data_IF_866269347569
#
_entry.id   IF_866269347569
#
_cell.length_a   1.000
_cell.length_b   1.000
_cell.length_c   1.000
_cell.angle_alpha   90.00
_cell.angle_beta   90.00
_cell.angle_gamma   90.00
#
_symmetry.space_group_name_H-M   'P 1'
#
loop_
_entity.id
_entity.type
_entity.pdbx_description
1 polymer ?
#
# COMPACT_ATOMS: atom_id res chain seq x y z
N UNK A 1 -3.36 -10.85 25.58
CA UNK A 1 -4.47 -10.10 24.71
C UNK A 1 -4.11 -9.57 23.52
N UNK A 2 -3.49 -8.23 23.81
CA UNK A 2 -2.78 -7.08 22.89
C UNK A 2 -1.86 -7.59 21.90
N UNK A 3 -1.51 -9.28 22.41
CA UNK A 3 -0.56 -9.64 21.47
C UNK A 3 -1.53 -10.34 19.84
N UNK A 4 -2.30 -11.14 20.52
CA UNK A 4 -3.25 -11.65 19.72
C UNK A 4 -4.11 -10.75 18.91
N UNK A 5 -4.37 -9.41 19.57
CA UNK A 5 -4.69 -8.70 18.55
C UNK A 5 -4.39 -7.84 17.34
N UNK A 6 -2.84 -7.58 17.97
CA UNK A 6 -1.69 -7.53 16.76
C UNK A 6 -1.57 -8.07 15.29
N UNK A 7 -1.52 -9.94 16.25
CA UNK A 7 -1.34 -10.93 15.03
C UNK A 7 -2.51 -10.89 14.35
N UNK A 8 -3.81 -11.15 14.64
CA UNK A 8 -5.27 -10.81 14.09
C UNK A 8 -5.14 -9.58 12.81
N UNK A 9 -4.75 -8.50 13.27
CA UNK A 9 -4.50 -7.26 12.75
C UNK A 9 -3.26 -7.28 11.41
N UNK A 10 -2.35 -8.14 11.84
CA UNK A 10 -1.05 -8.35 10.82
C UNK A 10 -2.00 -9.53 9.38
N UNK A 11 -2.83 -10.25 10.15
CA UNK A 11 -3.47 -11.41 8.99
C UNK A 11 -4.60 -10.83 8.44
N UNK A 12 -4.97 -9.65 9.05
CA UNK A 12 -6.42 -8.94 7.74
C UNK A 12 -5.33 -8.15 6.50
N UNK A 13 -4.86 -7.69 7.12
CA UNK A 13 -3.76 -7.00 5.96
C UNK A 13 -3.19 -7.51 4.98
N UNK A 14 -2.37 -8.56 5.25
CA UNK A 14 -1.97 -9.67 4.32
C UNK A 14 -2.49 -10.76 3.45
N UNK A 15 -3.37 -11.09 3.91
CA UNK A 15 -4.81 -11.88 3.36
C UNK A 15 -5.17 -11.12 1.95
N UNK A 16 -5.48 -10.04 2.16
CA UNK A 16 -5.57 -9.08 0.57
C UNK A 16 -4.00 -9.12 -0.25
N UNK A 17 -3.01 -8.91 0.10
CA UNK A 17 -2.28 -8.76 -0.56
C UNK A 17 -1.50 -10.45 -1.39
N UNK A 18 -1.86 -11.27 -0.86
CA UNK A 18 -2.06 -13.07 -0.98
C UNK A 18 -3.00 -12.84 -1.73
N UNK A 19 -4.44 -12.73 -2.25
CA UNK A 19 -5.62 -12.83 -2.95
C UNK A 19 -4.89 -12.30 -4.01
N UNK A 20 -4.36 -10.94 -4.38
CA UNK A 20 -4.07 -10.36 -5.26
C UNK A 20 -2.80 -10.67 -6.15
N UNK A 21 -2.12 -11.15 -5.30
CA UNK A 21 -0.91 -11.82 -5.79
C UNK A 21 -0.88 -13.12 -6.43
N UNK A 22 -1.52 -14.22 -5.82
CA UNK A 22 -1.73 -15.28 -6.04
C UNK A 22 -3.01 -15.61 -6.97
N UNK A 23 -3.92 -14.83 -6.57
CA UNK A 23 -5.31 -15.40 -7.20
C UNK A 23 -5.11 -15.39 -8.68
N UNK A 24 -4.81 -14.01 -9.37
CA UNK A 24 -4.62 -13.75 -11.20
C UNK A 24 -3.46 -14.85 -11.54
N UNK A 25 -3.13 -15.47 -10.86
CA UNK A 25 -2.00 -16.19 -11.06
C UNK A 25 -2.65 -18.05 -10.95
N UNK A 26 -3.39 -18.62 -9.88
CA UNK A 26 -4.26 -19.75 -10.39
C UNK A 26 -5.53 -19.51 -11.13
N UNK A 27 -6.24 -18.55 -11.62
CA UNK A 27 -7.05 -18.00 -12.90
C UNK A 27 -6.47 -18.26 -13.81
N UNK A 28 -5.48 -18.06 -14.17
CA UNK A 28 -4.43 -17.90 -15.53
C UNK A 28 -3.85 -19.57 -15.52
N UNK A 29 -3.38 -20.32 -14.46
CA UNK A 29 -3.54 -22.02 -14.72
C UNK A 29 -4.38 -22.50 -15.89
N UNK A 30 -3.81 -22.65 -16.82
CA UNK A 30 -4.74 -23.39 -17.76
C UNK A 30 -5.42 -24.77 -17.40
N UNK A 31 -6.42 -24.70 -17.57
CA UNK A 31 -7.52 -25.81 -17.26
C UNK A 31 -7.26 -27.08 -17.62
N UNK A 32 -6.82 -26.57 -19.30
CA UNK A 32 -6.03 -28.05 -20.41
C UNK A 32 -5.25 -29.03 -19.35
N UNK A 33 -4.34 -28.38 -18.32
CA UNK A 33 -3.29 -29.18 -17.64
C UNK A 33 -4.13 -29.90 -16.45
N UNK A 34 -4.83 -29.48 -15.81
CA UNK A 34 -5.95 -29.97 -15.37
C UNK A 34 -7.01 -31.26 -15.68
N UNK A 35 -7.15 -30.51 -16.58
CA UNK A 35 -8.24 -31.94 -17.25
C UNK A 35 -7.11 -33.15 -17.79
N UNK A 36 -5.93 -32.75 -18.39
CA UNK A 36 -5.03 -33.46 -18.77
C UNK A 36 -4.33 -34.52 -17.37
N UNK A 37 -4.37 -33.83 -16.48
CA UNK A 37 -3.74 -34.63 -15.37
C UNK A 37 -4.92 -35.28 -14.84
N UNK A 38 -6.13 -35.00 -14.48
CA UNK A 38 -7.59 -35.97 -14.23
C UNK A 38 -7.54 -37.05 -15.71
N UNK A 39 -7.39 -36.95 -16.93
CA UNK A 39 -7.63 -38.05 -17.93
C UNK A 39 -6.54 -38.46 -17.73
N UNK A 40 -5.25 -38.66 -17.44
CA UNK A 40 -4.10 -39.17 -16.39
C UNK A 40 -4.50 -39.72 -15.42
N UNK A 41 -5.89 -40.15 -15.34
CA UNK A 41 -6.31 -40.68 -13.74
C UNK A 41 -6.10 -40.19 -12.46
N UNK A 42 -5.08 -38.79 -12.40
CA UNK A 42 -4.87 -38.14 -11.29
C UNK A 42 -5.67 -38.12 -10.23
N UNK A 43 -5.87 -38.51 -8.97
CA UNK A 43 -7.11 -37.44 -8.30
C UNK A 43 -6.44 -36.12 -8.37
N UNK A 44 -7.52 -35.17 -7.36
CA UNK A 44 -7.63 -34.47 -7.54
C UNK A 44 -6.25 -33.58 -6.15
N UNK A 45 -6.07 -34.58 -5.26
CA UNK A 45 -4.81 -34.11 -4.77
C UNK A 45 -3.67 -34.20 -5.04
N UNK A 46 -3.86 -34.87 -5.90
CA UNK A 46 -2.34 -35.42 -6.98
C UNK A 46 -2.43 -34.25 -7.38
N UNK A 47 -3.38 -34.22 -8.28
CA UNK A 47 -3.56 -32.29 -9.43
C UNK A 47 -3.13 -31.46 -8.89
N UNK A 48 -3.28 -31.39 -7.02
CA UNK A 48 -3.11 -30.31 -6.51
C UNK A 48 -1.92 -29.93 -6.20
N UNK A 49 -1.29 -31.10 -5.63
CA UNK A 49 0.27 -31.41 -5.26
C UNK A 49 1.60 -31.35 -5.95
N UNK A 50 1.03 -32.02 -7.74
CA UNK A 50 2.20 -31.73 -8.70
C UNK A 50 2.07 -30.96 -10.35
N UNK A 51 0.57 -30.55 -9.85
CA UNK A 51 0.57 -29.59 -10.81
C UNK A 51 0.06 -28.57 -10.47
N UNK A 52 -0.89 -28.22 -9.95
CA UNK A 52 -1.10 -27.12 -9.40
C UNK A 52 -0.41 -26.07 -8.50
N UNK A 53 -0.11 -26.35 -7.07
CA UNK A 53 1.00 -25.81 -6.56
C UNK A 53 2.29 -25.67 -7.04
N UNK A 54 3.13 -25.98 -7.37
CA UNK A 54 4.23 -26.14 -8.52
C UNK A 54 4.36 -25.08 -9.48
N UNK A 55 3.57 -25.07 -9.99
CA UNK A 55 3.17 -23.73 -11.34
C UNK A 55 2.53 -22.68 -10.43
N UNK A 56 1.88 -22.66 -9.15
CA UNK A 56 2.03 -21.46 -8.25
C UNK A 56 3.26 -21.22 -7.29
N UNK A 57 4.25 -21.83 -7.44
CA UNK A 57 5.22 -21.79 -6.28
C UNK A 57 5.74 -20.36 -6.38
N UNK A 58 5.87 -19.88 -7.83
CA UNK A 58 6.80 -18.50 -7.97
C UNK A 58 5.82 -17.26 -7.24
N UNK A 59 4.56 -17.19 -7.28
CA UNK A 59 3.08 -16.33 -6.99
C UNK A 59 3.25 -16.67 -5.28
N UNK A 60 3.16 -17.72 -4.96
CA UNK A 60 3.36 -18.11 -3.25
C UNK A 60 4.72 -16.88 -2.45
N UNK A 61 5.52 -17.63 -3.65
CA UNK A 61 7.00 -16.97 -2.66
C UNK A 61 6.80 -15.70 -2.65
N UNK A 62 6.41 -14.90 -4.15
CA UNK A 62 6.45 -13.35 -3.90
C UNK A 62 5.42 -13.00 -3.33
N UNK A 63 3.81 -13.46 -2.96
CA UNK A 63 3.56 -12.66 -2.42
C UNK A 63 3.97 -13.29 -0.62
N UNK A 64 4.37 -14.22 0.07
CA UNK A 64 5.14 -14.43 1.38
C UNK A 64 6.58 -13.28 1.68
N UNK A 65 7.42 -13.19 0.37
CA UNK A 65 8.10 -12.08 0.33
C UNK A 65 7.95 -10.32 0.78
N UNK A 66 6.74 -10.36 -0.22
CA UNK A 66 5.58 -9.19 -0.09
C UNK A 66 5.30 -8.51 1.18
N UNK A 67 4.47 -9.95 2.00
CA UNK A 67 4.03 -9.63 3.34
C UNK A 67 5.46 -9.82 3.90
N UNK A 68 6.41 -10.45 4.04
CA UNK A 68 7.34 -9.98 5.16
C UNK A 68 7.49 -8.57 5.06
N UNK A 69 8.13 -7.73 3.41
CA UNK A 69 8.41 -6.85 4.02
C UNK A 69 7.72 -6.04 4.21
N UNK A 70 5.91 -6.06 4.23
CA UNK A 70 5.35 -5.14 5.13
C UNK A 70 5.08 -5.19 5.96
N UNK A 71 5.04 -6.67 6.66
CA UNK A 71 4.92 -6.72 7.95
C UNK A 71 6.11 -6.14 8.97
N UNK A 72 7.32 -5.97 8.16
CA UNK A 72 8.85 -5.76 8.94
C UNK A 72 8.71 -4.15 8.86
N UNK A 73 7.83 -4.01 8.07
CA UNK A 73 8.44 -1.78 7.91
C UNK A 73 6.89 -1.54 8.57
N UNK A 74 6.16 -2.35 8.97
CA UNK A 74 5.08 -1.72 9.72
C UNK A 74 5.33 -0.93 10.77
N UNK A 75 5.11 0.33 10.82
CA UNK A 75 5.22 1.16 12.15
C UNK A 75 3.98 1.70 12.45
N UNK A 76 3.02 2.17 11.62
CA UNK A 76 1.61 2.81 12.29
C UNK A 76 1.00 1.99 13.12
N UNK A 77 0.64 0.65 12.96
CA UNK A 77 -0.07 -0.10 13.34
C UNK A 77 0.33 -0.74 14.90
N UNK A 78 1.65 -0.41 14.97
CA UNK A 78 2.57 -1.00 16.30
C UNK A 78 2.42 0.19 16.94
N UNK A 79 2.49 1.32 16.41
CA UNK A 79 2.81 2.58 17.30
C UNK A 79 1.31 2.76 17.77
N UNK A 80 0.00 2.74 17.28
CA UNK A 80 -1.36 3.00 17.87
C UNK A 80 -1.64 1.46 18.51
N UNK A 81 -0.98 0.81 18.34
CA UNK A 81 -2.16 -0.46 19.06
C UNK A 81 -0.91 -1.70 19.96
N UNK A 82 0.72 -0.90 19.80
CA UNK A 82 1.11 -1.82 20.43
C UNK A 82 1.59 -0.97 21.89
N UNK A 83 1.59 -1.60 23.13
CA UNK A 83 1.96 -1.61 24.53
C UNK A 83 3.82 -1.16 24.55
N UNK A 84 3.34 -0.93 26.01
CA UNK A 84 5.03 -0.22 26.12
C UNK A 84 6.02 -1.49 25.85
N UNK A 85 5.96 -2.62 25.70
CA UNK A 85 6.66 -3.97 25.67
C UNK A 85 7.06 -4.33 24.01
N UNK A 86 6.33 -3.87 23.06
CA UNK A 86 6.27 -4.09 21.10
C UNK A 86 7.10 -2.94 21.27
N UNK A 87 9.08 -3.08 20.64
CA UNK A 87 9.28 -2.45 19.91
C UNK A 87 9.37 -3.25 18.63
N UNK A 88 9.34 -2.36 17.62
CA UNK A 88 10.20 -2.71 16.22
C UNK A 88 10.90 -1.96 15.92
N UNK A 89 12.25 -1.95 14.91
CA UNK A 89 13.01 -1.28 14.41
C UNK A 89 12.67 0.17 14.18
N UNK A 90 11.75 0.15 13.29
CA UNK A 90 11.00 2.03 13.27
C UNK A 90 10.91 2.30 14.16
N UNK A 91 9.73 1.87 15.31
CA UNK A 91 9.56 2.49 16.20
C UNK A 91 11.05 2.77 17.23
N UNK A 92 11.57 1.83 17.28
CA UNK A 92 12.84 2.43 18.09
C UNK A 92 13.75 3.63 17.20
N UNK A 93 14.18 3.12 16.15
CA UNK A 93 14.39 4.87 15.03
C UNK A 93 13.48 6.24 15.50
N UNK A 94 12.22 5.93 15.57
CA UNK A 94 11.20 6.88 15.57
C UNK A 94 11.84 7.63 17.21
N UNK A 95 11.72 6.45 18.28
CA UNK A 95 12.03 6.93 19.78
C UNK A 95 13.27 7.64 19.89
N UNK A 96 14.12 7.23 19.27
CA UNK A 96 15.55 7.71 19.29
C UNK A 96 15.55 9.12 18.74
N UNK A 97 15.40 9.01 17.22
CA UNK A 97 15.41 10.20 16.68
C UNK A 97 14.57 11.36 17.13
N UNK A 98 12.99 11.25 17.48
CA UNK A 98 12.53 12.40 17.98
C UNK A 98 12.14 12.16 19.64
N UNK A 99 12.00 10.96 20.41
CA UNK A 99 12.08 11.10 21.85
C UNK A 99 13.47 11.58 22.67
N UNK A 100 14.50 11.06 22.32
CA UNK A 100 15.55 10.73 22.54
C UNK A 100 16.58 11.78 22.09
N UNK A 101 16.51 12.70 21.08
CA UNK A 101 17.10 13.42 20.38
C UNK A 101 18.52 12.74 20.02
N UNK A 102 18.42 11.60 19.99
CA UNK A 102 19.49 10.64 19.31
C UNK A 102 19.78 10.54 17.99
N UNK A 103 19.98 11.43 17.35
CA UNK A 103 19.71 11.19 15.55
C UNK A 103 20.95 10.31 14.84
N UNK A 104 22.33 10.09 15.81
CA UNK A 104 23.46 9.28 16.12
C UNK A 104 22.93 7.72 15.37
N UNK A 105 22.36 7.38 16.78
CA UNK A 105 21.95 5.99 16.90
C UNK A 105 20.56 5.45 16.30
N UNK A 106 19.93 6.48 16.06
CA UNK A 106 18.52 6.33 14.87
C UNK A 106 18.94 5.95 13.56
N UNK A 107 20.19 6.81 13.41
CA UNK A 107 20.82 6.65 11.51
C UNK A 107 21.52 5.04 11.53
N UNK A 108 22.10 5.08 12.52
CA UNK A 108 22.89 3.61 12.54
C UNK A 108 21.56 2.23 12.66
N UNK A 109 20.64 2.52 13.47
CA UNK A 109 19.51 1.35 13.43
C UNK A 109 18.84 1.09 11.82
N UNK A 110 18.53 2.56 11.42
CA UNK A 110 17.69 2.83 10.00
C UNK A 110 18.74 2.07 8.84
N UNK A 111 20.13 2.46 8.69
CA UNK A 111 21.07 1.84 7.59
C UNK A 111 21.24 0.02 8.03
N UNK A 112 21.07 -0.04 9.30
CA UNK A 112 21.04 -1.69 9.70
C UNK A 112 19.67 -1.78 9.07
N UNK A 113 18.74 -1.61 9.47
CA UNK A 113 17.37 -2.11 9.04
C UNK A 113 17.38 -1.50 7.28
N UNK A 114 18.00 -0.98 6.62
CA UNK A 114 18.02 -0.73 4.93
C UNK A 114 18.81 -1.64 4.35
N UNK A 115 20.03 -1.76 4.90
CA UNK A 115 20.89 -3.39 4.61
C UNK A 115 20.12 -4.62 4.83
N UNK A 116 19.63 -4.91 5.58
CA UNK A 116 18.71 -6.26 6.24
C UNK A 116 17.91 -6.37 5.03
N UNK A 117 17.14 -5.52 4.51
CA UNK A 117 15.90 -5.40 3.81
C UNK A 117 16.62 -5.37 2.45
N UNK A 118 16.99 -4.56 1.95
CA UNK A 118 18.14 -4.80 0.75
C UNK A 118 18.84 -6.21 0.56
N UNK A 119 19.35 -6.70 1.36
CA UNK A 119 19.72 -8.39 0.81
C UNK A 119 18.68 -9.42 1.02
N UNK A 120 17.41 -8.93 1.88
CA UNK A 120 16.37 -9.84 2.20
C UNK A 120 15.87 -9.68 0.83
N UNK A 121 15.83 -8.44 -0.21
CA UNK A 121 15.18 -8.18 -1.68
C UNK A 121 16.16 -8.70 -2.61
N UNK A 122 17.38 -8.43 -2.13
CA UNK A 122 18.20 -9.30 -3.36
C UNK A 122 18.42 -10.94 -3.42
N UNK A 123 18.39 -11.27 -2.22
CA UNK A 123 18.08 -12.84 -2.16
C UNK A 123 16.78 -13.35 -2.90
N UNK A 124 15.71 -12.77 -2.47
CA UNK A 124 14.57 -12.87 -3.03
C UNK A 124 14.37 -12.79 -4.61
N UNK A 125 14.99 -11.58 -5.28
CA UNK A 125 14.86 -11.24 -6.64
C UNK A 125 15.64 -12.32 -7.47
N UNK A 126 16.89 -12.73 -6.75
CA UNK A 126 17.25 -13.65 -7.43
C UNK A 126 16.81 -15.05 -7.89
N UNK A 127 15.71 -15.48 -7.09
CA UNK A 127 14.99 -16.84 -6.63
C UNK A 127 13.79 -17.26 -7.66
N UNK A 128 14.00 -15.52 -8.30
CA UNK A 128 12.35 -15.40 -9.16
C UNK A 128 13.01 -15.75 -10.60
N UNK A 129 12.43 -17.11 -11.30
CA UNK A 129 12.52 -17.15 -12.43
C UNK A 129 11.05 -16.49 -13.19
N UNK A 130 11.54 -15.43 -13.60
CA UNK A 130 10.19 -14.50 -14.02
C UNK A 130 9.90 -15.54 -15.58
N UNK A 131 9.09 -16.20 -15.64
CA UNK A 131 8.40 -16.70 -16.48
C UNK A 131 7.03 -15.63 -16.43
N UNK A 132 6.97 -14.70 -17.54
CA UNK A 132 6.11 -13.64 -17.96
C UNK A 132 5.55 -14.80 -18.89
N UNK A 133 4.93 -15.87 -18.36
CA UNK A 133 3.70 -16.53 -19.27
C UNK A 133 2.41 -14.95 -19.11
N UNK A 134 2.28 -14.76 -20.57
CA UNK A 134 1.50 -14.07 -21.21
C UNK A 134 0.29 -14.41 -20.21
N UNK A 135 -0.15 -13.68 -19.81
CA UNK A 135 -1.50 -13.91 -18.55
C UNK A 135 -2.56 -13.87 -20.02
N UNK A 136 -3.13 -14.67 -20.26
CA UNK A 136 -4.86 -14.92 -21.16
C UNK A 136 -4.96 -14.46 -19.89
N UNK A 137 -6.38 -13.71 -19.81
CA UNK A 137 -7.24 -13.27 -19.19
C UNK A 137 -8.06 -14.68 -19.15
N UNK A 138 -8.30 -15.50 -19.16
CA UNK A 138 -9.34 -16.61 -19.25
C UNK A 138 -10.74 -15.57 -18.66
N UNK A 139 -11.82 -15.70 -19.55
CA UNK A 139 -13.05 -15.37 -19.36
C UNK A 139 -13.59 -16.06 -18.25
N UNK A 140 -13.87 -14.98 -16.84
CA UNK A 140 -14.74 -15.57 -15.85
C UNK A 140 -15.77 -16.46 -16.17
N UNK A 141 -15.79 -17.97 -16.48
CA UNK A 141 -16.73 -18.39 -16.76
C UNK A 141 -17.86 -18.11 -15.61
N UNK A 142 -19.28 -17.47 -16.17
CA UNK A 142 -20.09 -17.55 -14.82
C UNK A 142 -20.88 -18.80 -14.26
N UNK A 143 -20.04 -19.95 -13.87
CA UNK A 143 -19.95 -21.19 -13.15
C UNK A 143 -20.35 -20.63 -11.64
N UNK A 144 -21.77 -20.53 -12.08
CA UNK A 144 -22.70 -20.99 -10.57
C UNK A 144 -21.81 -21.57 -9.25
N UNK A 145 -20.88 -20.59 -8.04
CA UNK A 145 -20.09 -21.00 -7.29
C UNK A 145 -21.53 -21.94 -6.51
N UNK A 146 -20.56 -23.11 -5.96
CA UNK A 146 -21.23 -24.15 -4.89
C UNK A 146 -21.52 -23.65 -3.75
N UNK A 147 -22.29 -24.20 -2.30
CA UNK A 147 -22.79 -23.10 -1.55
C UNK A 147 -21.28 -23.26 -0.87
N UNK A 148 -20.34 -24.34 -0.80
CA UNK A 148 -19.19 -24.39 0.15
C UNK A 148 -18.50 -23.00 -0.27
N UNK A 149 -18.01 -22.37 -1.53
CA UNK A 149 -17.00 -21.24 -1.36
C UNK A 149 -17.96 -20.20 -1.49
N UNK A 150 -19.20 -20.39 -2.09
CA UNK A 150 -20.17 -19.15 -1.32
C UNK A 150 -20.34 -18.61 0.12
N UNK A 151 -20.79 -19.79 1.21
CA UNK A 151 -20.36 -19.49 2.40
C UNK A 151 -18.69 -19.20 3.10
N UNK A 152 -17.95 -19.49 2.42
CA UNK A 152 -16.58 -18.95 2.70
C UNK A 152 -16.14 -17.89 2.45
N UNK A 153 -16.38 -17.43 1.25
CA UNK A 153 -16.45 -15.78 0.89
C UNK A 153 -17.61 -14.83 1.82
N UNK A 154 -18.00 -15.21 2.09
CA UNK A 154 -19.00 -14.75 3.17
C UNK A 154 -18.50 -14.62 4.29
N UNK A 155 -18.28 -15.51 5.42
CA UNK A 155 -17.37 -15.39 5.95
C UNK A 155 -15.78 -14.53 5.95
N UNK A 156 -15.26 -14.61 5.48
CA UNK A 156 -14.55 -13.80 4.92
C UNK A 156 -14.64 -12.79 4.91
N UNK A 157 -15.78 -11.97 3.99
CA UNK A 157 -16.53 -10.59 4.06
C UNK A 157 -16.73 -10.42 5.55
N UNK A 158 -17.80 -10.94 6.26
CA UNK A 158 -18.02 -10.61 7.91
C UNK A 158 -16.46 -10.68 8.75
N UNK A 159 -15.46 -11.61 8.11
CA UNK A 159 -14.59 -11.46 8.71
C UNK A 159 -13.83 -9.62 8.68
N UNK A 160 -13.84 -9.07 7.68
CA UNK A 160 -12.89 -8.33 7.10
C UNK A 160 -14.21 -6.76 7.44
N UNK A 161 -15.32 -7.23 7.68
CA UNK A 161 -15.75 -5.93 7.74
C UNK A 161 -16.06 -5.81 9.20
N UNK A 162 -15.90 -6.91 10.20
CA UNK A 162 -15.75 -7.15 11.53
C UNK A 162 -15.19 -5.37 12.71
N UNK A 163 -13.74 -5.61 12.23
CA UNK A 163 -13.14 -4.66 12.48
C UNK A 163 -13.58 -2.67 11.87
N UNK A 164 -14.07 -2.70 10.85
CA UNK A 164 -14.56 -1.71 10.05
C UNK A 164 -16.06 -1.09 11.54
N UNK A 165 -16.96 -2.46 11.46
CA UNK A 165 -18.05 -2.14 11.99
C UNK A 165 -17.66 -1.89 13.84
N UNK A 166 -16.56 -2.64 14.31
CA UNK A 166 -16.02 -2.67 15.60
C UNK A 166 -15.36 -0.84 15.53
N UNK A 167 -14.94 -0.48 15.18
CA UNK A 167 -14.45 0.68 14.73
C UNK A 167 -15.38 2.35 14.76
N UNK A 168 -16.45 1.83 14.02
CA UNK A 168 -17.69 2.50 13.45
C UNK A 168 -18.68 2.55 15.47
N UNK A 169 -18.60 1.22 15.87
CA UNK A 169 -19.67 1.22 17.05
C UNK A 169 -18.50 2.16 18.24
N UNK A 170 -18.00 1.77 18.46
CA UNK A 170 -16.11 2.34 19.05
C UNK A 170 -16.35 4.25 19.02
N UNK A 171 -16.56 4.45 17.84
CA UNK A 171 -16.89 6.28 17.13
C UNK A 171 -17.67 6.72 18.22
N UNK A 172 -18.99 6.22 18.59
CA UNK A 172 -19.89 6.58 18.75
C UNK A 172 -19.96 6.42 20.28
N UNK A 173 -18.74 5.77 21.31
CA UNK A 173 -19.16 5.53 22.37
C UNK A 173 -17.90 6.33 22.82
N UNK A 174 -18.32 6.68 24.40
CA UNK A 174 -17.21 7.71 24.98
C UNK A 174 -17.29 6.37 26.34
N UNK A 175 -16.23 5.88 27.00
CA UNK A 175 -16.21 5.28 27.83
C UNK A 175 -17.22 4.12 27.85
N UNK A 176 -17.87 3.58 28.60
CA UNK A 176 -19.17 2.80 28.91
C UNK A 176 -20.68 2.94 28.05
N UNK A 177 -20.72 4.59 27.80
CA UNK A 177 -22.25 5.15 27.10
C UNK A 177 -22.07 5.29 26.29
N UNK A 178 -23.07 5.40 25.43
CA UNK A 178 -23.05 5.98 24.03
C UNK A 178 -23.45 7.13 23.78
N UNK A 179 -22.22 7.69 23.35
CA UNK A 179 -22.17 9.65 22.97
C UNK A 179 -21.75 9.76 21.54
N UNK A 180 -22.40 11.24 21.39
CA UNK A 180 -21.45 12.55 20.30
C UNK A 180 -19.69 12.78 20.38
N UNK A 181 -20.11 12.61 21.94
CA UNK A 181 -18.98 13.78 22.48
C UNK A 181 -17.56 13.81 21.90
N UNK A 182 -16.97 12.57 21.60
CA UNK A 182 -15.76 12.15 20.23
C UNK A 182 -15.89 13.13 19.31
N UNK A 183 -17.53 12.83 18.06
CA UNK A 183 -17.17 13.43 17.00
C UNK A 183 -17.59 15.35 17.41
N UNK A 184 -18.11 15.37 18.32
CA UNK A 184 -18.27 17.09 18.70
C UNK A 184 -17.24 17.88 19.02
N UNK A 185 -16.09 16.77 19.93
CA UNK A 185 -14.61 17.71 19.91
C UNK A 185 -13.97 17.35 18.39
N UNK A 186 -14.59 16.68 17.88
CA UNK A 186 -13.34 16.54 16.44
C UNK A 186 -13.67 17.35 15.83
N UNK A 187 -15.20 17.93 15.69
CA UNK A 187 -15.73 18.51 14.66
C UNK A 187 -15.68 20.79 15.46
N UNK A 188 -14.94 20.58 16.74
CA UNK A 188 -14.93 21.55 17.41
C UNK A 188 -15.94 22.29 17.69
N UNK A 189 -17.12 21.43 18.04
CA UNK A 189 -18.53 21.64 18.26
C UNK A 189 -18.22 22.05 20.18
N UNK A 190 -17.70 21.03 20.41
CA UNK A 190 -17.43 21.10 21.76
C UNK A 190 -16.05 21.24 22.28
N UNK A 191 -15.52 22.13 23.03
CA UNK A 191 -14.36 22.42 23.56
C UNK A 191 -13.42 22.05 24.28
N UNK A 192 -12.85 20.89 24.42
CA UNK A 192 -11.86 20.28 25.29
C UNK A 192 -10.67 20.94 25.50
N UNK A 193 -10.30 21.20 26.79
CA UNK A 193 -9.10 21.94 27.72
C UNK A 193 -7.72 20.97 26.79
N UNK A 194 -6.88 21.38 26.31
CA UNK A 194 -5.97 20.45 26.07
C UNK A 194 -5.91 19.41 24.88
N UNK A 195 -6.93 19.66 24.07
CA UNK A 195 -7.23 19.46 22.95
C UNK A 195 -7.56 20.48 21.36
N UNK A 196 -6.86 21.14 21.44
CA UNK A 196 -6.76 22.13 20.37
C UNK A 196 -6.71 21.36 18.65
N UNK A 197 -7.89 20.84 18.28
CA UNK A 197 -7.64 20.16 17.21
C UNK A 197 -8.64 21.09 15.82
N UNK A 198 -7.79 21.11 14.84
CA UNK A 198 -8.69 21.23 13.44
C UNK A 198 -8.46 20.84 12.65
N UNK A 199 -9.57 20.22 12.68
CA UNK A 199 -9.96 18.52 11.75
C UNK A 199 -10.07 18.99 10.17
N UNK A 200 -10.27 20.22 10.54
CA UNK A 200 -10.75 20.47 8.71
C UNK A 200 -9.68 21.22 8.05
N UNK A 201 -8.60 21.65 9.14
CA UNK A 201 -7.03 22.01 8.35
C UNK A 201 -6.66 20.66 8.22
N UNK A 202 -6.46 19.91 8.85
CA UNK A 202 -5.69 18.57 8.67
C UNK A 202 -6.68 17.77 7.37
N UNK A 203 -7.68 17.53 7.29
CA UNK A 203 -8.60 17.13 6.27
C UNK A 203 -7.90 17.70 4.80
N UNK A 204 -8.13 19.34 4.46
CA UNK A 204 -7.41 19.73 3.88
C UNK A 204 -6.22 19.63 3.66
N UNK A 205 -4.97 19.41 4.59
CA UNK A 205 -3.64 19.34 4.32
C UNK A 205 -4.02 17.75 3.92
N UNK A 206 -4.29 16.61 4.14
CA UNK A 206 -4.21 15.06 4.09
C UNK A 206 -4.96 14.91 2.50
N UNK A 207 -5.80 16.10 2.13
CA UNK A 207 -6.15 16.26 0.70
C UNK A 207 -5.45 16.64 -0.08
N UNK A 208 -5.00 17.36 -0.11
CA UNK A 208 -3.66 18.10 -0.64
C UNK A 208 -2.38 17.46 -1.09
N UNK A 209 -1.78 17.22 0.02
CA UNK A 209 -0.94 15.93 -0.21
C UNK A 209 -1.14 15.04 -0.67
N UNK A 210 -2.22 14.49 -0.44
CA UNK A 210 -2.60 13.11 -1.49
C UNK A 210 -2.51 13.26 -3.21
N UNK A 211 -3.60 14.79 -3.46
CA UNK A 211 -3.62 15.22 -4.46
C UNK A 211 -1.77 15.24 -5.25
N UNK A 212 -1.40 16.19 -4.33
CA UNK A 212 -0.15 16.67 -5.21
C UNK A 212 1.34 15.32 -5.00
N UNK A 213 0.69 14.46 -4.32
CA UNK A 213 1.44 12.80 -4.56
C UNK A 213 1.24 12.08 -5.44
N UNK A 214 -0.04 12.23 -5.66
CA UNK A 214 -0.77 11.50 -7.40
C UNK A 214 -0.17 12.09 -8.12
N UNK A 215 -0.26 13.33 -8.32
CA UNK A 215 0.20 14.10 -9.87
C UNK A 215 1.67 14.13 -9.82
N UNK A 216 2.25 13.78 -8.69
CA UNK A 216 3.86 13.39 -8.65
C UNK A 216 3.98 11.63 -9.11
N UNK A 217 3.85 10.77 -8.51
CA UNK A 217 3.90 9.50 -8.57
C UNK A 217 3.42 8.92 -9.62
N UNK A 218 2.08 9.57 -10.46
CA UNK A 218 1.57 8.67 -11.82
C UNK A 218 2.86 9.45 -13.07
N UNK A 219 2.82 10.59 -13.22
CA UNK A 219 3.70 10.60 -14.29
C UNK A 219 5.16 9.75 -14.08
N UNK A 220 6.05 9.77 -12.65
CA UNK A 220 6.74 9.59 -12.85
C UNK A 220 6.94 7.68 -12.60
N UNK A 221 6.06 7.10 -12.16
CA UNK A 221 5.78 5.77 -11.90
C UNK A 221 5.85 5.17 -13.62
N UNK A 222 4.49 5.95 -14.57
CA UNK A 222 4.62 5.99 -15.75
C UNK A 222 5.91 5.58 -16.31
N UNK A 223 6.71 6.70 -16.12
CA UNK A 223 7.87 7.07 -17.03
C UNK A 223 8.76 5.77 -16.68
N UNK A 224 8.53 5.61 -15.18
CA UNK A 224 9.62 3.98 -15.07
C UNK A 224 9.62 3.10 -15.80
N UNK A 225 7.80 2.60 -15.68
CA UNK A 225 7.09 1.66 -16.57
C UNK A 225 7.76 1.60 -18.02
N UNK A 226 7.70 2.44 -18.44
CA UNK A 226 8.01 2.70 -19.90
C UNK A 226 9.22 2.46 -20.17
N UNK A 227 10.36 2.91 -19.57
CA UNK A 227 11.66 2.90 -19.74
C UNK A 227 12.01 1.27 -19.26
N UNK A 228 11.20 0.79 -18.11
CA UNK A 228 11.43 -0.77 -18.06
C UNK A 228 11.18 -1.85 -18.89
N UNK A 229 9.93 -1.42 -19.67
CA UNK A 229 9.45 -2.43 -20.64
C UNK A 229 10.27 -1.81 -21.90
N UNK A 230 10.66 -0.90 -22.68
CA UNK A 230 11.62 -0.72 -23.59
C UNK A 230 12.77 -1.37 -23.73
N UNK A 231 13.62 -1.86 -22.70
CA UNK A 231 15.19 -2.27 -22.73
C UNK A 231 15.40 -3.41 -23.14
N UNK A 232 14.70 -4.31 -24.07
CA UNK A 232 14.24 -5.48 -24.36
C UNK A 232 15.35 -6.64 -24.13
N UNK A 233 15.41 -6.56 -22.37
CA UNK A 233 16.13 -6.98 -21.83
C UNK A 233 14.93 -7.83 -21.11
N UNK A 234 15.05 -9.31 -21.34
CA UNK A 234 14.67 -10.13 -20.38
C UNK A 234 15.44 -10.29 -19.29
N UNK A 235 15.66 -9.29 -19.02
CA UNK A 235 17.25 -9.16 -17.80
C UNK A 235 15.76 -8.94 -16.62
N UNK A 236 15.34 -9.75 -15.86
CA UNK A 236 14.51 -9.37 -14.52
C UNK A 236 15.11 -8.66 -13.15
N UNK A 237 16.70 -8.11 -13.88
CA UNK A 237 17.24 -7.36 -12.71
C UNK A 237 16.58 -6.29 -12.68
N UNK A 238 16.42 -5.37 -14.06
CA UNK A 238 16.01 -3.70 -13.81
C UNK A 238 14.68 -3.65 -13.52
N UNK A 239 13.75 -4.85 -13.63
CA UNK A 239 12.64 -4.69 -13.42
C UNK A 239 12.06 -4.80 -11.49
N UNK A 240 13.43 -5.24 -11.23
CA UNK A 240 13.35 -5.53 -9.86
C UNK A 240 14.05 -4.10 -9.30
N UNK A 241 14.57 -3.59 -9.51
CA UNK A 241 15.21 -2.38 -9.49
C UNK A 241 13.65 -1.34 -8.91
N UNK A 242 12.72 -1.23 -10.19
CA UNK A 242 11.37 -0.82 -10.36
C UNK A 242 10.45 -0.67 -8.35
N UNK A 243 11.25 -2.06 -8.32
CA UNK A 243 10.02 -2.04 -7.12
C UNK A 243 11.10 -2.28 -5.43
N UNK A 244 12.47 -2.00 -5.73
CA UNK A 244 13.50 -1.83 -5.02
C UNK A 244 12.58 -0.69 -4.01
N UNK A 245 12.28 0.55 -4.08
CA UNK A 245 11.49 1.18 -3.20
C UNK A 245 10.69 1.26 -2.44
N UNK A 246 9.99 -0.09 -2.54
CA UNK A 246 8.72 -0.95 -2.12
C UNK A 246 9.32 -1.74 -0.58
N UNK A 247 10.95 -1.83 -0.72
CA UNK A 247 11.40 -2.62 0.83
C UNK A 247 11.88 -1.36 1.64
N UNK A 248 11.95 0.13 0.69
CA UNK A 248 12.35 1.14 1.89
C UNK A 248 11.32 1.18 3.06
N UNK A 249 11.70 1.69 4.21
CA UNK A 249 10.43 1.80 5.30
C UNK A 249 10.08 3.34 5.35
N UNK A 250 8.86 3.69 5.43
CA UNK A 250 8.74 5.43 5.19
C UNK A 250 9.52 6.03 6.53
N UNK A 251 9.32 5.17 7.74
CA UNK A 251 10.24 6.02 8.64
C UNK A 251 11.99 6.24 8.62
N UNK A 252 12.40 5.31 7.66
CA UNK A 252 13.67 5.64 7.46
C UNK A 252 13.97 6.36 6.53
N UNK A 253 12.43 7.21 5.46
CA UNK A 253 13.10 8.02 4.36
C UNK A 253 12.60 9.17 5.35
N UNK A 254 11.10 9.20 6.38
CA UNK A 254 11.38 10.54 7.13
C UNK A 254 12.63 10.95 7.86
N UNK A 255 13.35 9.75 8.69
CA UNK A 255 14.82 10.10 9.16
C UNK A 255 15.70 10.76 7.99
N UNK A 256 16.14 9.81 7.20
CA UNK A 256 16.89 10.19 5.82
C UNK A 256 17.10 11.82 5.81
N UNK A 257 15.80 12.22 5.07
CA UNK A 257 15.29 13.73 5.00
C UNK A 257 15.57 14.52 6.33
N UNK A 258 15.02 14.43 7.33
CA UNK A 258 15.52 14.81 8.49
C UNK A 258 16.88 14.97 8.93
N UNK A 259 17.68 14.26 8.68
CA UNK A 259 19.15 14.39 8.76
C UNK A 259 19.62 15.57 7.72
N UNK A 260 19.64 14.49 6.26
CA UNK A 260 19.93 15.01 5.47
C UNK A 260 19.41 16.81 4.95
N UNK A 261 18.55 17.37 5.00
CA UNK A 261 17.88 18.65 4.85
C UNK A 261 17.51 19.48 6.24
N UNK A 262 18.58 18.82 7.60
CA UNK A 262 18.36 20.01 9.01
C UNK A 262 19.96 20.72 8.41
N UNK A 263 20.65 21.31 7.98
CA UNK A 263 22.00 21.90 7.29
C UNK A 263 21.31 23.01 6.26
N UNK A 264 21.91 24.25 7.25
CA UNK A 264 21.75 24.96 7.08
C UNK A 264 22.68 25.25 5.19
N UNK A 265 22.67 25.54 4.10
CA UNK A 265 21.83 27.03 3.62
C UNK A 265 20.47 26.76 3.35
N UNK A 266 19.90 25.47 3.29
CA UNK A 266 18.82 24.72 3.04
C UNK A 266 17.61 24.62 3.66
N UNK A 267 16.94 25.17 4.43
CA UNK A 267 15.72 25.00 5.28
C UNK A 267 14.49 24.59 4.15
N UNK A 268 14.66 23.46 3.66
CA UNK A 268 13.95 22.95 2.78
C UNK A 268 13.03 21.74 4.24
N UNK A 269 13.25 21.69 5.16
CA UNK A 269 12.25 21.36 5.96
C UNK A 269 11.43 22.02 6.57
N UNK A 270 10.99 23.52 6.76
CA UNK A 270 10.10 24.36 6.13
C UNK A 270 9.09 24.22 5.03
N UNK A 271 9.62 23.56 3.48
CA UNK A 271 8.65 23.62 2.75
C UNK A 271 7.77 22.91 3.27
N UNK A 272 6.71 23.10 2.35
CA UNK A 272 5.22 22.73 2.70
C UNK A 272 5.24 21.76 1.60
N UNK A 273 6.06 21.35 0.50
CA UNK A 273 6.10 21.17 -0.48
C UNK A 273 7.10 19.35 -0.32
N UNK A 274 7.53 19.38 0.49
CA UNK A 274 8.81 18.43 1.03
C UNK A 274 7.72 16.72 1.07
N UNK A 275 6.77 16.88 1.94
CA UNK A 275 6.10 15.88 2.43
C UNK A 275 5.13 15.26 1.61
N UNK A 276 4.24 15.77 0.33
CA UNK A 276 4.01 15.38 -0.41
C UNK A 276 4.84 15.15 -1.66
N UNK A 277 6.51 15.09 -1.86
CA UNK A 277 6.97 14.72 -2.78
C UNK A 277 7.67 13.41 -1.70
N UNK A 278 8.06 12.94 -0.67
CA UNK A 278 8.02 11.90 0.05
C UNK A 278 7.04 10.89 -0.28
N UNK A 279 5.51 11.27 0.29
CA UNK A 279 4.38 10.53 -0.14
C UNK A 279 4.39 9.88 -1.45
N UNK A 280 4.71 11.07 -2.79
CA UNK A 280 5.25 10.48 -4.10
C UNK A 280 5.93 9.39 -4.28
N UNK A 281 7.33 9.60 -3.63
CA UNK A 281 8.12 8.40 -3.57
C UNK A 281 7.53 7.28 -3.26
N UNK A 282 6.66 7.49 -2.04
CA UNK A 282 6.35 6.43 -1.54
C UNK A 282 5.17 5.55 -2.23
N UNK A 283 4.57 6.34 -2.93
CA UNK A 283 3.80 5.52 -3.82
C UNK A 283 3.87 5.30 -5.41
N UNK A 284 5.23 5.59 -5.81
CA UNK A 284 5.30 5.66 -7.23
C UNK A 284 5.14 4.34 -7.23
N UNK A 285 5.97 3.57 -6.54
CA UNK A 285 6.20 1.75 -7.06
C UNK A 285 5.00 1.13 -7.15
N UNK A 286 3.58 1.49 -6.56
CA UNK A 286 2.44 1.49 -6.78
C UNK A 286 2.11 1.64 -7.93
N UNK A 287 2.17 2.45 -8.46
CA UNK A 287 2.00 2.83 -9.91
C UNK A 287 2.60 2.05 -10.59
N UNK A 288 4.14 1.92 -10.68
CA UNK A 288 4.70 1.16 -11.31
C UNK A 288 4.48 -0.76 -11.67
N UNK A 289 4.16 -0.66 -10.45
CA UNK A 289 3.41 -2.49 -9.77
C UNK A 289 1.97 -2.57 -11.20
N UNK A 290 0.83 -1.60 -10.87
CA UNK A 290 -0.16 -1.70 -11.57
C UNK A 290 0.08 -1.43 -12.91
N UNK A 291 1.00 -0.50 -13.42
CA UNK A 291 0.89 -0.46 -15.19
C UNK A 291 1.57 -0.62 -15.62
N UNK A 292 2.95 -1.60 -15.17
CA UNK A 292 4.00 -3.08 -15.47
C UNK A 292 3.42 -3.79 -16.55
N UNK A 293 1.87 -4.91 -15.72
CA UNK A 293 1.82 -6.22 -16.20
C UNK A 293 0.54 -5.48 -17.72
N UNK A 294 0.11 -4.48 -17.86
CA UNK A 294 -0.49 -3.67 -18.48
C UNK A 294 0.07 -3.13 -19.94
N UNK A 295 1.41 -2.73 -19.63
CA UNK A 295 2.57 -2.17 -20.60
C UNK A 295 3.35 -3.36 -21.49
N UNK A 296 3.31 -4.65 -20.14
CA UNK A 296 4.13 -5.66 -21.11
C UNK A 296 3.27 -7.02 -21.46
N UNK A 297 1.61 -6.43 -21.43
CA UNK A 297 0.77 -7.30 -22.08
C UNK A 297 -0.15 -6.59 -23.36
N UNK A 298 0.78 -5.22 -24.00
CA UNK A 298 0.79 -4.77 -25.27
C UNK A 298 1.43 -5.79 -26.24
N UNK A 299 0.84 -6.04 -27.40
CA UNK A 299 0.69 -6.85 -28.34
C UNK A 299 1.89 -6.06 -29.28
N UNK A 300 3.40 -6.61 -29.65
CA UNK A 300 4.44 -5.83 -30.17
C UNK A 300 3.50 -5.49 -31.96
N UNK A 301 2.37 -5.92 -32.26
CA UNK A 301 2.13 -5.88 -33.63
C UNK A 301 1.60 -4.11 -33.77
N UNK A 302 0.74 -4.19 -32.62
CA UNK A 302 0.41 -2.48 -32.29
C UNK A 302 1.55 -1.46 -32.05
N UNK A 303 2.75 -1.93 -31.91
CA UNK A 303 3.73 -0.89 -31.37
C UNK A 303 4.13 -0.69 -33.48
N UNK A 304 4.12 -2.10 -33.63
CA UNK A 304 5.08 -2.07 -34.87
C UNK A 304 3.47 -1.63 -36.59
N UNK A 305 2.70 -1.57 -35.95
CA UNK A 305 2.29 -1.39 -37.03
C UNK A 305 1.78 0.49 -36.78
N UNK A 306 1.92 0.98 -35.59
CA UNK A 306 1.73 1.93 -35.52
C UNK A 306 3.54 3.00 -36.00
N UNK A 307 4.52 2.16 -35.87
CA UNK A 307 6.14 2.70 -36.50
C UNK A 307 5.97 2.48 -38.10
N UNK A 308 5.01 1.52 -38.90
CA UNK A 308 4.79 1.58 -40.19
C UNK A 308 4.11 2.38 -40.57
N UNK A 309 2.58 3.10 -39.61
CA UNK A 309 2.24 4.32 -39.73
C UNK A 309 2.87 5.44 -39.59
N UNK A 310 4.44 5.92 -39.71
CA UNK A 310 5.15 6.65 -39.19
C UNK A 310 5.01 7.15 -37.47
N UNK A 311 4.20 7.08 -37.39
CA UNK A 311 4.13 7.45 -35.42
C UNK A 311 5.22 7.59 -35.04
N UNK A 312 6.39 8.79 -34.43
CA UNK A 312 7.49 8.94 -33.39
C UNK A 312 7.37 8.33 -32.48
N UNK A 313 8.21 8.02 -31.35
CA UNK A 313 8.00 6.67 -30.43
C UNK A 313 7.21 7.73 -29.17
N UNK A 314 6.85 9.32 -29.65
CA UNK A 314 5.99 9.59 -28.38
C UNK A 314 4.83 9.74 -29.29
N UNK A 315 4.52 9.72 -29.73
CA UNK A 315 3.41 9.56 -30.75
C UNK A 315 2.60 8.50 -30.32
N UNK A 316 3.34 7.56 -30.78
CA UNK A 316 3.35 6.11 -30.45
C UNK A 316 2.62 5.77 -28.79
N UNK A 317 3.17 6.44 -28.16
CA UNK A 317 3.49 6.46 -26.11
C UNK A 317 2.08 7.15 -26.25
N UNK A 318 1.62 7.94 -26.57
CA UNK A 318 0.69 9.02 -26.74
C UNK A 318 -0.89 8.91 -27.32
N UNK A 319 -1.02 7.65 -28.14
CA UNK A 319 -2.01 7.60 -28.97
C UNK A 319 -2.16 6.08 -28.76
N UNK A 320 -1.39 5.17 -28.20
CA UNK A 320 -1.28 3.91 -28.25
C UNK A 320 -1.42 3.45 -26.99
N UNK A 321 -0.27 3.80 -26.64
CA UNK A 321 -0.12 2.88 -25.00
C UNK A 321 -0.65 3.72 -23.51
N UNK A 322 -0.55 4.79 -24.25
CA UNK A 322 -1.28 5.61 -22.94
C UNK A 322 -2.80 5.13 -22.67
N UNK A 323 -3.83 5.34 -23.91
CA UNK A 323 -5.05 5.03 -23.53
C UNK A 323 -5.40 3.62 -23.08
N UNK A 324 -4.27 2.62 -23.26
CA UNK A 324 -4.60 0.81 -23.15
C UNK A 324 -4.02 0.82 -21.46
N UNK A 325 -3.66 2.05 -21.26
CA UNK A 325 -2.92 2.26 -19.87
C UNK A 325 -4.11 2.80 -18.80
N UNK A 326 -4.88 3.38 -19.53
CA UNK A 326 -6.07 3.80 -18.91
C UNK A 326 -6.37 3.35 -17.75
N UNK A 327 -6.98 1.38 -17.31
CA UNK A 327 -7.19 1.21 -16.03
C UNK A 327 -6.35 0.81 -15.31
N UNK A 328 -4.79 0.96 -16.12
CA UNK A 328 -3.90 1.18 -14.75
C UNK A 328 -3.60 2.49 -14.21
N UNK A 329 -3.59 3.25 -14.51
CA UNK A 329 -3.47 4.57 -14.28
C UNK A 329 -4.68 5.34 -13.38
N UNK A 330 -5.87 4.39 -13.63
CA UNK A 330 -7.21 4.91 -12.90
C UNK A 330 -6.64 4.12 -11.38
N UNK A 331 -6.69 3.05 -11.49
CA UNK A 331 -6.06 2.39 -10.37
C UNK A 331 -4.61 2.86 -9.55
N UNK A 332 -3.83 3.52 -10.34
CA UNK A 332 -2.10 3.67 -9.78
C UNK A 332 -2.84 5.03 -9.00
N UNK A 333 -3.79 5.98 -9.76
CA UNK A 333 -4.37 7.35 -9.02
C UNK A 333 -4.84 6.66 -7.23
N UNK A 334 -5.64 5.88 -7.41
CA UNK A 334 -6.64 5.55 -6.46
C UNK A 334 -5.39 4.74 -5.30
N UNK A 335 -4.65 4.17 -5.52
CA UNK A 335 -3.35 3.87 -4.44
C UNK A 335 -2.43 4.49 -4.50
N UNK A 336 -2.28 6.07 -5.64
CA UNK A 336 -1.16 6.87 -4.21
C UNK A 336 -2.23 7.68 -3.64
N UNK A 337 -3.27 8.24 -3.58
CA UNK A 337 -3.95 9.33 -2.98
C UNK A 337 -4.03 8.06 -1.52
N UNK A 338 -4.86 6.67 -1.49
CA UNK A 338 -4.91 6.05 -0.60
C UNK A 338 -3.59 6.11 0.19
N UNK A 339 -2.73 5.52 -0.23
CA UNK A 339 -1.27 5.91 0.21
C UNK A 339 -0.80 7.22 0.86
N UNK A 340 -0.79 7.89 0.13
CA UNK A 340 -0.98 9.43 0.93
C UNK A 340 -1.95 9.87 1.96
N UNK A 341 -2.55 9.07 1.74
CA UNK A 341 -3.67 9.84 2.95
C UNK A 341 -3.50 9.12 4.05
N UNK A 342 -2.76 7.64 4.02
CA UNK A 342 -2.72 6.56 5.40
C UNK A 342 -1.27 6.65 6.14
N UNK A 343 -0.06 7.94 5.03
CA UNK A 343 1.09 7.54 5.23
C UNK A 343 1.30 8.68 6.80
N UNK A 344 1.80 7.71 7.75
CA UNK A 344 2.12 8.16 8.81
C UNK A 344 3.75 8.32 9.01
N UNK A 345 4.30 7.07 8.94
CA UNK A 345 5.65 7.13 8.95
C UNK A 345 6.87 8.11 8.92
N UNK A 346 6.49 8.40 7.92
CA UNK A 346 7.72 9.27 7.34
C UNK A 346 7.33 11.05 7.53
N UNK A 347 5.60 11.06 7.57
CA UNK A 347 5.26 12.19 7.86
C UNK A 347 5.56 12.86 9.47
N UNK A 348 5.40 11.85 10.38
CA UNK A 348 5.66 12.03 12.03
C UNK A 348 7.00 12.75 12.06
N UNK A 349 7.72 12.37 10.80
CA UNK A 349 9.70 13.09 11.60
C UNK A 349 9.33 14.64 10.73
N UNK A 350 8.72 14.83 9.55
CA UNK A 350 8.57 16.13 8.92
C UNK A 350 7.23 17.02 9.17
N UNK A 351 6.03 16.53 9.70
CA UNK A 351 4.93 17.01 10.17
C UNK A 351 5.39 18.16 11.07
N UNK A 352 4.55 19.34 10.96
CA UNK A 352 4.78 20.66 11.92
C UNK A 352 3.32 20.83 12.87
N UNK A 353 3.25 22.13 13.49
CA UNK A 353 1.69 21.98 13.75
C UNK A 353 0.92 22.76 13.10
N UNK A 354 1.13 23.37 11.78
CA UNK A 354 0.63 24.06 10.96
C UNK A 354 0.39 22.86 9.53
N UNK A 355 1.06 21.98 9.69
CA UNK A 355 1.29 21.04 8.56
C UNK A 355 0.53 19.41 8.96
N UNK A 356 -0.10 19.65 9.98
CA UNK A 356 -1.02 18.29 10.77
C UNK A 356 -1.90 17.23 9.47
N UNK A 357 -1.23 16.11 9.11
CA UNK A 357 -2.46 15.24 8.45
C UNK A 357 -3.31 14.60 9.22
N UNK A 358 -4.28 13.81 8.78
CA UNK A 358 -5.25 13.18 9.76
C UNK A 358 -4.78 11.98 10.74
N UNK A 359 -3.87 11.24 10.07
CA UNK A 359 -3.07 9.79 10.36
C UNK A 359 -2.43 10.84 12.11
N UNK A 360 -1.41 11.79 12.06
CA UNK A 360 -1.28 12.23 12.73
C UNK A 360 -2.01 13.26 14.16
N UNK A 361 -2.94 13.31 13.73
CA UNK A 361 -4.24 13.64 14.60
C UNK A 361 -4.28 12.83 15.31
N UNK A 362 -4.82 11.55 14.06
CA UNK A 362 -5.07 10.32 14.87
C UNK A 362 -4.31 9.45 15.87
N UNK A 363 -3.10 9.56 15.91
CA UNK A 363 -2.03 9.32 16.37
C UNK A 363 -1.87 10.07 17.75
N UNK A 364 -1.88 11.20 17.56
CA UNK A 364 -1.45 12.12 18.68
C UNK A 364 -3.05 12.21 19.68
N UNK A 365 -4.39 12.00 19.55
CA UNK A 365 -5.61 11.30 20.34
C UNK A 365 -5.22 10.19 20.89
N UNK A 366 -5.00 9.23 20.35
CA UNK A 366 -4.61 8.01 20.99
C UNK A 366 -3.53 7.79 22.04
N UNK A 367 -2.63 8.88 22.10
CA UNK A 367 -1.44 9.11 22.92
C UNK A 367 -1.68 9.91 23.87
N UNK A 368 -3.02 10.41 24.02
CA UNK A 368 -3.70 11.25 25.38
C UNK A 368 -4.85 10.22 26.04
N UNK A 369 -4.55 10.48 27.26
CA UNK A 369 -5.44 9.89 27.77
C UNK A 369 -6.35 10.44 28.50
N UNK A 370 -7.59 9.20 28.44
CA UNK A 370 -8.72 9.48 28.51
C UNK A 370 -9.65 9.07 27.63
N UNK A 371 -10.76 9.35 28.03
CA UNK A 371 -12.20 8.36 27.36
C UNK A 371 -12.61 9.10 26.35
N UNK A 372 -12.57 10.29 26.41
CA UNK A 372 -12.96 11.54 24.88
C UNK A 372 -11.56 11.66 24.17
N UNK A 373 -10.58 11.64 24.39
CA UNK A 373 -9.46 11.84 22.91
C UNK A 373 -9.50 10.62 22.29
N UNK A 374 -9.57 9.08 23.01
CA UNK A 374 -10.28 8.24 22.51
C UNK A 374 -11.17 7.95 21.39
N UNK A 375 -12.48 8.17 22.42
CA UNK A 375 -13.45 8.15 21.15
C UNK A 375 -13.38 9.19 20.05
N UNK A 376 -12.48 10.58 20.11
CA UNK A 376 -11.74 11.28 18.62
C UNK A 376 -11.31 10.73 18.04
N UNK A 377 -10.43 10.20 18.37
CA UNK A 377 -9.88 9.16 17.72
C UNK A 377 -10.00 8.19 16.75
N UNK A 378 -11.42 7.34 17.44
CA UNK A 378 -11.37 6.31 16.82
C UNK A 378 -12.90 6.95 15.54
N UNK A 379 -13.29 8.26 16.21
CA UNK A 379 -13.89 8.96 15.29
C UNK A 379 -13.20 9.76 13.33
N UNK A 380 -12.15 10.34 14.38
CA UNK A 380 -11.31 10.40 13.12
C UNK A 380 -10.53 9.57 12.56
N UNK A 381 -10.31 8.08 12.43
CA UNK A 381 -10.05 6.90 12.25
C UNK A 381 -11.24 6.30 11.17
N UNK A 382 -12.76 6.74 11.63
CA UNK A 382 -13.57 6.46 10.94
C UNK A 382 -13.35 7.39 9.82
N UNK A 383 -13.50 8.48 10.00
CA UNK A 383 -13.52 9.53 9.12
C UNK A 383 -12.47 9.83 7.66
N UNK A 384 -11.18 8.54 8.11
CA UNK A 384 -9.96 8.60 7.57
C UNK A 384 -10.55 7.32 6.58
N UNK A 385 -10.96 6.14 7.18
CA UNK A 385 -11.83 5.10 6.16
C UNK A 385 -12.45 5.36 5.49
N UNK A 386 -14.03 6.29 5.75
CA UNK A 386 -14.67 6.55 4.97
C UNK A 386 -14.21 7.81 3.47
N UNK A 387 -13.61 8.94 3.81
CA UNK A 387 -12.03 9.40 2.67
C UNK A 387 -11.63 8.66 1.88
N UNK A 388 -11.03 7.68 2.50
CA UNK A 388 -10.51 6.88 1.60
C UNK A 388 -10.61 6.08 1.30
N UNK A 389 -12.29 5.56 1.36
CA UNK A 389 -13.30 4.32 0.82
C UNK A 389 -13.76 5.27 -0.10
N UNK A 390 -14.34 6.56 -0.32
CA UNK A 390 -14.86 7.37 -1.27
C UNK A 390 -13.84 7.76 -2.49
N UNK A 391 -13.15 8.04 -2.13
CA UNK A 391 -11.66 8.01 -3.43
C UNK A 391 -11.42 7.08 -3.94
N UNK A 392 -11.61 6.18 -3.17
CA UNK A 392 -11.19 4.77 -3.66
C UNK A 392 -12.10 4.20 -4.92
N UNK A 393 -13.26 3.99 -4.31
CA UNK A 393 -14.56 3.00 -4.88
C UNK A 393 -14.61 4.59 -6.36
N UNK A 394 -14.80 5.94 -5.96
CA UNK A 394 -14.61 7.01 -7.40
C UNK A 394 -14.15 6.56 -8.42
N UNK A 395 -12.77 6.39 -7.86
CA UNK A 395 -11.99 5.72 -8.86
C UNK A 395 -12.17 4.55 -9.43
N UNK A 396 -12.81 3.28 -9.14
CA UNK A 396 -12.96 1.90 -9.55
C UNK A 396 -14.23 1.64 -10.17
N UNK A 397 -14.86 2.89 -10.06
CA UNK A 397 -16.60 3.04 -11.15
C UNK A 397 -16.36 2.77 -12.30
N UNK A 398 -15.33 2.97 -13.37
CA UNK A 398 -15.58 2.53 -14.26
C UNK A 398 -15.24 1.53 -14.87
N UNK A 399 -16.49 0.63 -15.46
CA UNK A 399 -15.84 -0.96 -15.87
C UNK A 399 -15.37 -1.25 -16.84
N UNK A 400 -14.27 -1.99 -16.78
CA UNK A 400 -13.06 -2.69 -17.34
C UNK A 400 -14.19 -3.25 -18.40
N UNK A 401 -14.18 -2.12 -19.78
CA UNK A 401 -14.78 -2.80 -21.21
C UNK A 401 -13.80 -3.01 -21.69
#
# INVERSE_FOLDING_TARGET
MISNLLNNHRFFFNISIVVRTVGPRWISLQEDLVHCAHTLGASSLQTWRHVILPLGKSAIYSSAALTFFMCFTSYGIITILGGPGLATLDIEIYRRAVQLGDLSGATVLAVAQMLFITIAFLIWSRSRSVELTKFRVAAISQRKLAVAPRLFVGALTVFFLAPLSALSIASFRTGQSWSLSGWKVLFGIQNQRGLELDIWQALQTSGKYALIASCIALPTGIAATYAFSNTGSTNSRWSSLAVLPLSISPVVVGLAILVTYDFAPFEFRASWFLIPVVHAAIAMPFVVRTAMPVMQGIPPELRSAAATLGASPWRRFCLVEIPLLRPAITTGIAFSMAISLGEFGATSFLTRRESQTLPIIIANLFGKAGAIPRASGMAASLLLVIVTGIIVLSVDRKPQV
#
